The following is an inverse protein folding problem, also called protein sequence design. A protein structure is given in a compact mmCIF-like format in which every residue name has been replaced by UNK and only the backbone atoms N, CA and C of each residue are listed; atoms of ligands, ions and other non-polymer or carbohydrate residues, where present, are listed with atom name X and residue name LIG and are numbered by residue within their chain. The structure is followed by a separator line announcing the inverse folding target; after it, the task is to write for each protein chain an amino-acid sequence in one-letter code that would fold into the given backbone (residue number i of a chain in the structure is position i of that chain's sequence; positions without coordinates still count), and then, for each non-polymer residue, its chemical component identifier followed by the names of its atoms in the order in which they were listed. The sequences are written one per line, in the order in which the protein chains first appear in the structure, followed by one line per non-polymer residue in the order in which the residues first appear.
data_IF_955418094327
#
_entry.id   IF_955418094327
#
_cell.length_a   1.000
_cell.length_b   1.000
_cell.length_c   1.000
_cell.angle_alpha   90.00
_cell.angle_beta   90.00
_cell.angle_gamma   90.00
#
_symmetry.space_group_name_H-M   'P 1'
#
loop_
_entity.id
_entity.type
_entity.pdbx_description
1 polymer ?
#
# COMPACT_ATOMS: atom_id res chain seq x y z
N UNK A 1 -13.55 -2.56 5.65
CA UNK A 1 -14.03 -1.25 4.97
C UNK A 1 -14.10 -0.06 5.44
N UNK A 2 -14.86 -0.03 6.59
CA UNK A 2 -14.99 0.99 7.39
C UNK A 2 -13.31 1.71 8.07
N UNK A 3 -12.36 0.39 8.30
CA UNK A 3 -11.38 0.35 8.96
C UNK A 3 -10.29 1.32 8.37
N UNK A 4 -10.65 0.84 6.85
CA UNK A 4 -9.69 1.16 6.04
C UNK A 4 -10.22 2.69 5.53
N UNK A 5 -11.02 2.95 5.50
CA UNK A 5 -11.65 4.18 5.31
C UNK A 5 -10.90 5.40 6.24
N UNK A 6 -10.87 5.11 7.54
CA UNK A 6 -10.55 5.54 8.83
C UNK A 6 -8.73 5.34 8.56
N UNK A 7 -8.05 4.21 8.01
CA UNK A 7 -6.99 4.35 7.74
C UNK A 7 -6.08 5.79 6.43
N UNK A 8 -7.10 5.41 5.70
CA UNK A 8 -6.85 6.69 4.52
C UNK A 8 -7.06 8.51 4.80
N UNK A 9 -7.96 8.14 5.84
CA UNK A 9 -8.24 9.76 6.36
C UNK A 9 -6.67 9.94 7.01
N UNK A 10 -6.31 9.14 8.54
CA UNK A 10 -5.17 8.94 9.35
C UNK A 10 -4.21 9.62 8.28
N UNK A 11 -4.03 8.62 6.94
CA UNK A 11 -2.88 8.52 6.06
C UNK A 11 -2.91 10.26 5.69
N UNK A 12 -3.72 10.38 5.14
CA UNK A 12 -4.06 11.88 4.36
C UNK A 12 -3.82 12.93 5.56
N UNK A 13 -4.03 12.70 6.63
CA UNK A 13 -4.12 13.84 7.35
C UNK A 13 -2.28 13.88 8.05
N UNK A 14 -1.93 13.00 8.07
CA UNK A 14 -0.26 12.69 8.31
C UNK A 14 0.53 13.24 7.33
N UNK A 15 0.41 13.25 5.95
CA UNK A 15 0.92 13.52 4.83
C UNK A 15 0.21 15.08 4.63
N UNK A 16 -0.48 15.46 5.29
CA UNK A 16 -0.83 16.79 4.92
C UNK A 16 -0.34 17.76 6.20
N UNK A 17 -0.35 17.62 7.32
CA UNK A 17 -0.30 18.21 8.65
C UNK A 17 0.87 17.89 9.50
N UNK A 18 1.71 16.50 9.23
CA UNK A 18 2.46 16.57 10.55
C UNK A 18 3.61 15.56 9.74
N UNK A 19 3.92 16.77 8.66
CA UNK A 19 5.45 16.54 8.17
C UNK A 19 6.60 16.97 8.50
N UNK A 20 6.59 16.76 9.83
CA UNK A 20 7.75 17.16 10.78
C UNK A 20 8.95 16.28 10.49
N UNK A 21 10.13 16.71 10.72
CA UNK A 21 11.38 15.68 10.29
C UNK A 21 11.76 15.17 11.86
N UNK A 22 10.73 15.01 12.61
CA UNK A 22 11.26 14.16 13.75
C UNK A 22 9.68 13.50 13.58
N UNK A 23 9.62 11.83 13.93
CA UNK A 23 8.82 11.34 14.05
C UNK A 23 7.78 11.06 14.96
N UNK A 24 6.71 11.93 14.37
CA UNK A 24 5.24 11.58 15.42
C UNK A 24 4.99 10.27 16.06
N UNK A 25 4.11 9.99 16.89
CA UNK A 25 3.57 8.48 17.33
C UNK A 25 2.36 8.30 16.21
N UNK A 26 1.56 9.39 15.59
CA UNK A 26 1.09 9.08 15.02
C UNK A 26 1.37 7.86 13.72
N UNK A 27 2.43 8.89 13.17
CA UNK A 27 3.35 8.63 12.05
C UNK A 27 3.35 7.23 12.41
N UNK A 28 4.47 6.48 13.20
CA UNK A 28 4.52 5.53 13.77
C UNK A 28 3.31 4.39 13.55
N UNK A 29 1.91 5.09 14.20
CA UNK A 29 1.19 4.57 14.09
C UNK A 29 0.34 4.20 12.55
N UNK A 30 0.56 4.97 11.35
CA UNK A 30 0.41 4.64 10.41
C UNK A 30 1.59 3.72 9.63
N UNK A 31 2.67 3.46 9.92
CA UNK A 31 3.56 2.97 8.92
C UNK A 31 3.14 1.18 9.56
N UNK A 32 2.82 1.18 10.65
CA UNK A 32 2.51 0.12 11.49
C UNK A 32 1.33 -0.99 11.27
N UNK A 33 -0.41 0.39 10.21
CA UNK A 33 -1.09 0.01 9.70
C UNK A 33 -0.66 -0.81 8.40
N UNK A 34 -0.15 0.22 7.59
CA UNK A 34 0.41 -0.12 5.87
C UNK A 34 1.26 -0.94 5.93
N UNK A 35 2.18 -1.58 7.21
CA UNK A 35 3.17 -3.29 6.97
C UNK A 35 1.94 -4.03 7.16
N UNK A 36 1.30 -3.78 8.31
CA UNK A 36 0.11 -5.26 8.25
C UNK A 36 -0.73 -5.38 7.31
N UNK A 37 -1.28 -4.17 6.61
CA UNK A 37 -1.76 -3.96 5.07
C UNK A 37 -1.35 -4.71 4.14
N UNK A 38 0.26 -4.63 3.84
CA UNK A 38 1.23 -5.33 3.08
C UNK A 38 1.31 -6.52 3.16
N UNK A 39 1.47 -6.56 4.32
CA UNK A 39 1.87 -8.03 4.73
C UNK A 39 0.24 -8.85 4.26
N UNK A 40 -1.35 -8.55 4.36
CA UNK A 40 -2.01 -9.14 4.61
C UNK A 40 -1.97 -9.16 2.84
N UNK A 41 -1.95 -8.49 2.14
CA UNK A 41 -2.24 -8.55 0.90
C UNK A 41 -0.40 -9.65 -0.02
N UNK A 42 0.27 -9.61 0.55
CA UNK A 42 1.50 -10.46 0.16
C UNK A 42 1.19 -11.89 0.97
N UNK A 43 0.76 -11.67 1.78
CA UNK A 43 -0.31 -13.49 2.17
C UNK A 43 -1.29 -13.84 1.54
N UNK A 44 -2.19 -13.21 1.05
CA UNK A 44 -2.71 -13.46 -0.36
C UNK A 44 -2.78 -13.47 -1.56
N UNK A 45 -1.15 -13.03 -1.92
CA UNK A 45 -0.58 -13.70 -3.19
C UNK A 45 0.36 -14.83 -2.87
N UNK A 46 1.07 -14.88 -2.22
CA UNK A 46 1.53 -16.09 -1.80
C UNK A 46 0.84 -17.36 -1.49
N UNK A 47 -0.32 -16.95 -1.07
CA UNK A 47 -1.98 -18.08 -0.79
C UNK A 47 -2.13 -18.47 -2.07
N UNK A 48 -1.33 -19.33 -2.89
CA UNK A 48 -1.88 -20.17 -4.70
C UNK A 48 -2.55 -21.10 -4.16
N UNK A 49 -3.70 -21.70 -3.93
CA UNK A 49 -4.17 -23.51 -4.01
C UNK A 49 -3.55 -23.66 -4.61
N UNK A 50 -3.09 -23.90 -5.68
CA UNK A 50 -2.52 -24.81 -6.66
C UNK A 50 -1.04 -25.02 -6.92
N UNK A 51 -0.78 -25.88 -6.50
CA UNK A 51 0.71 -27.14 -6.47
C UNK A 51 1.19 -27.13 -8.37
N UNK A 52 0.71 -25.85 -9.26
CA UNK A 52 0.96 -26.12 -10.29
C UNK A 52 2.40 -25.00 -10.35
N UNK A 53 3.37 -25.45 -10.72
CA UNK A 53 4.77 -25.26 -11.00
C UNK A 53 4.43 -23.31 -10.98
N UNK A 54 5.65 -23.09 -9.58
CA UNK A 54 5.55 -21.29 -9.71
C UNK A 54 5.82 -20.33 -10.50
N UNK A 55 6.26 -20.68 -12.34
CA UNK A 55 6.87 -20.08 -13.01
C UNK A 55 5.23 -19.93 -13.72
N UNK A 56 4.38 -20.90 -13.91
CA UNK A 56 3.31 -20.44 -15.07
C UNK A 56 2.11 -19.56 -14.22
N UNK A 57 2.01 -19.74 -12.77
CA UNK A 57 1.63 -19.10 -12.31
C UNK A 57 2.17 -17.48 -11.48
N UNK A 58 2.92 -17.72 -11.53
CA UNK A 58 3.53 -16.33 -11.88
C UNK A 58 3.42 -15.13 -12.87
N UNK A 59 3.29 -15.76 -14.25
CA UNK A 59 3.07 -15.19 -15.61
C UNK A 59 1.47 -15.18 -15.48
N UNK A 60 0.83 -15.78 -15.16
CA UNK A 60 -0.76 -15.77 -15.02
C UNK A 60 -0.90 -14.71 -13.93
N UNK A 61 -0.13 -14.56 -12.51
CA UNK A 61 -0.42 -13.41 -11.36
C UNK A 61 0.17 -12.05 -12.18
N UNK A 62 1.12 -11.81 -12.98
CA UNK A 62 1.41 -10.84 -13.37
C UNK A 62 0.66 -10.87 -14.84
N UNK A 63 -0.33 -11.27 -15.11
CA UNK A 63 -0.95 -10.97 -16.86
C UNK A 63 -2.00 -9.89 -15.92
N UNK A 64 -2.38 -10.25 -14.86
CA UNK A 64 -3.83 -9.57 -14.18
C UNK A 64 -2.86 -7.56 -13.64
N UNK A 65 -3.59 -6.76 -14.32
CA UNK A 65 -3.39 -5.36 -13.99
C UNK A 65 -3.25 -5.10 -12.88
N UNK A 66 -3.90 -5.81 -12.05
CA UNK A 66 -4.20 -4.94 -10.25
C UNK A 66 -3.70 -6.16 -9.62
N UNK A 67 -2.77 -7.23 -9.92
CA UNK A 67 -1.54 -7.81 -9.21
C UNK A 67 -0.47 -6.60 -9.49
N UNK A 68 -0.35 -6.39 -10.89
CA UNK A 68 1.10 -4.91 -10.90
C UNK A 68 1.00 -3.61 -10.28
N UNK A 69 -0.44 -3.05 -10.22
CA UNK A 69 -0.80 -2.53 -9.34
C UNK A 69 -0.41 -2.86 -7.75
N UNK A 70 -0.80 -3.88 -7.29
CA UNK A 70 -0.49 -4.47 -6.10
C UNK A 70 1.20 -4.40 -5.72
N UNK A 71 1.64 -4.88 -7.07
CA UNK A 71 3.47 -5.33 -6.06
C UNK A 71 3.68 -3.60 -6.29
N UNK A 72 3.84 -2.92 -7.50
CA UNK A 72 3.80 -1.71 -7.10
C UNK A 72 3.59 -0.66 -5.76
N UNK A 73 2.39 -0.67 -5.44
CA UNK A 73 2.43 -0.25 -3.85
C UNK A 73 3.09 -1.07 -3.13
N UNK A 74 3.79 -2.18 -3.19
CA UNK A 74 4.17 -2.77 -1.87
C UNK A 74 5.89 -2.29 -2.68
N UNK A 75 6.53 -1.84 -3.50
CA UNK A 75 7.76 -1.43 -3.85
C UNK A 75 7.48 -0.20 -3.79
N UNK A 76 6.74 0.89 -3.34
CA UNK A 76 6.80 2.11 -3.47
C UNK A 76 6.54 2.33 -1.94
N UNK A 77 5.99 1.29 -0.81
CA UNK A 77 6.03 1.38 0.63
C UNK A 77 7.06 1.24 0.58
N UNK A 78 8.12 0.18 0.39
CA UNK A 78 9.04 0.07 0.60
C UNK A 78 10.30 1.29 0.34
N UNK A 79 9.98 1.59 -0.84
CA UNK A 79 10.84 2.82 -1.33
C UNK A 79 10.82 4.37 -0.31
N UNK A 80 9.67 4.50 -0.11
CA UNK A 80 9.02 5.55 0.71
C UNK A 80 9.65 5.36 2.15
N UNK A 81 9.89 4.15 2.57
CA UNK A 81 10.16 4.12 3.94
C UNK A 81 11.75 4.40 4.04
N UNK A 82 12.71 3.45 3.05
CA UNK A 82 13.86 3.67 2.74
C UNK A 82 14.36 5.69 2.73
N UNK A 83 13.38 6.26 1.84
CA UNK A 83 13.52 7.48 1.80
C UNK A 83 13.20 8.41 2.89
N UNK A 84 12.50 8.07 4.09
CA UNK A 84 11.98 8.39 5.30
C UNK A 84 13.43 8.37 5.93
N UNK A 85 13.93 6.93 5.89
CA UNK A 85 15.31 7.16 6.85
C UNK A 85 16.11 7.62 6.36
N UNK A 86 16.50 8.41 5.50
CA UNK A 86 17.64 9.04 5.35
C UNK A 86 17.14 10.59 5.58
N UNK A 87 17.59 11.32 6.49
CA UNK A 87 17.27 12.41 6.33
C UNK A 87 18.03 13.75 5.00
N UNK A 88 18.11 13.30 4.06
CA UNK A 88 18.49 13.74 2.74
C UNK A 88 17.22 14.08 2.24
N UNK A 89 16.63 13.07 2.18
CA UNK A 89 15.72 12.72 1.23
C UNK A 89 13.99 12.85 1.61
N UNK A 90 13.80 13.65 2.64
CA UNK A 90 12.72 14.25 3.30
C UNK A 90 11.29 14.61 2.04
N UNK A 91 11.58 15.15 1.39
CA UNK A 91 11.36 15.81 -0.26
C UNK A 91 10.63 14.39 -1.19
N UNK A 92 11.76 13.88 -1.32
CA UNK A 92 11.14 12.59 -2.32
C UNK A 92 10.64 11.52 -1.53
N UNK A 93 10.75 11.59 0.18
CA UNK A 93 10.09 10.16 0.96
C UNK A 93 8.35 10.78 0.89
N UNK A 94 8.24 11.94 0.71
CA UNK A 94 7.05 12.54 0.87
C UNK A 94 6.08 12.18 -0.63
N UNK A 95 6.95 12.72 -1.51
CA UNK A 95 6.46 12.17 -2.73
C UNK A 95 5.93 10.70 -3.24
N UNK A 96 6.88 9.78 -2.83
CA UNK A 96 6.61 8.36 -2.92
C UNK A 96 5.14 8.04 -1.84
N UNK A 97 5.60 8.59 -1.10
CA UNK A 97 4.54 8.50 0.20
C UNK A 97 2.67 8.69 -0.09
N UNK A 98 3.06 9.98 -1.31
CA UNK A 98 1.70 10.47 -1.71
C UNK A 98 1.52 9.67 -2.93
N UNK A 99 2.44 9.07 -3.61
CA UNK A 99 2.08 7.73 -4.69
C UNK A 99 1.11 6.90 -3.95
N UNK A 100 1.77 6.67 -3.12
CA UNK A 100 1.69 5.18 -2.44
C UNK A 100 0.13 5.22 -1.58
N UNK A 101 -0.59 6.36 -1.37
CA UNK A 101 -1.48 7.04 -1.14
C UNK A 101 -2.22 6.50 -2.25
N UNK A 102 -2.24 7.48 -3.12
CA UNK A 102 -2.71 6.94 -4.53
C UNK A 102 -3.13 5.62 -4.85
N UNK A 103 -1.97 4.17 -4.94
CA UNK A 103 -2.46 3.18 -4.62
C UNK A 103 -3.53 2.75 -4.24
N UNK A 104 -3.11 2.83 -2.50
CA UNK A 104 -3.81 2.38 -1.88
C UNK A 104 -5.64 2.81 -2.01
N UNK A 105 -6.12 4.29 -2.64
CA UNK A 105 -7.19 4.60 -3.07
C UNK A 105 -7.78 3.91 -4.19
N UNK A 106 -6.75 3.78 -5.18
CA UNK A 106 -6.89 2.95 -6.43
C UNK A 106 -7.57 1.18 -5.80
N UNK A 107 -7.08 0.63 -4.62
CA UNK A 107 -7.01 -0.46 -4.78
C UNK A 107 -8.93 -0.97 -3.30
N UNK A 108 -9.10 0.48 -2.83
CA UNK A 108 -10.45 0.94 -2.08
C UNK A 108 -11.42 0.75 -3.21
N UNK A 109 -11.28 1.75 -4.38
CA UNK A 109 -12.03 1.47 -5.70
C UNK A 109 -12.58 0.36 -6.13
N UNK A 110 -11.33 -0.69 -6.25
CA UNK A 110 -11.33 -1.92 -6.84
C UNK A 110 -12.30 -3.09 -5.71
N UNK A 111 -11.66 -2.62 -4.34
CA UNK A 111 -13.03 -3.61 -3.50
C UNK A 111 -14.46 -3.03 -3.46
N UNK A 112 -14.51 -1.74 -3.87
CA UNK A 112 -15.79 -1.41 -4.23
C UNK A 112 -16.68 -1.74 -5.48
N UNK A 113 -16.07 -1.53 -6.09
CA UNK A 113 -16.14 -2.08 -8.04
C UNK A 113 -16.47 -3.69 -7.56
N UNK A 114 -15.84 -4.53 -6.98
CA UNK A 114 -16.24 -5.70 -6.79
C UNK A 114 -17.46 -6.13 -5.77
N UNK A 115 -17.94 -5.08 -5.03
CA UNK A 115 -19.33 -5.54 -4.47
C UNK A 115 -20.49 -4.95 -4.98
N UNK A 116 -21.02 -6.66 -4.86
CA UNK A 116 -22.29 -6.66 -6.11
C UNK A 116 -23.62 -5.78 -6.07
N UNK A 117 -23.02 -4.58 -4.72
CA UNK A 117 -24.10 -3.63 -5.06
C UNK A 117 -24.18 -2.92 -5.27
N UNK A 118 -22.96 -2.34 -6.14
CA UNK A 118 -23.07 -1.16 -6.84
C UNK A 118 -21.89 -1.33 -8.35
N UNK A 119 -22.17 -2.57 -8.61
CA UNK A 119 -21.28 -2.54 -10.10
C UNK A 119 -22.98 -2.88 -10.71
#
# INVERSE_FOLDING_TARGET
ILSYFAFLCLFAYVLMVDFQPAPSWCECLIYFWLFSLVCEELRQLFYDPDELGLMKVALLYFSDFWNKLDVGAILLFVAGLTCRLIPGLLYPGRIILSLDFIMFCLRLMHIFTVSKTLG
#
